data_IF_973211323803
#
_entry.id   IF_973211323803
#
_cell.length_a   1.000
_cell.length_b   1.000
_cell.length_c   1.000
_cell.angle_alpha   90.00
_cell.angle_beta   90.00
_cell.angle_gamma   90.00
#
_symmetry.space_group_name_H-M   'P 1'
#
loop_
_entity.id
_entity.type
_entity.pdbx_description
1 polymer ?
#
# COMPACT_ATOMS: atom_id res chain seq x y z
N UNK A 1 8.40 78.56 54.99
CA UNK A 1 9.18 77.07 54.99
C UNK A 1 8.58 76.04 54.60
N UNK A 2 8.85 75.83 53.01
CA UNK A 2 8.37 75.21 52.07
C UNK A 2 9.16 73.54 52.32
N UNK A 3 8.43 72.22 52.40
CA UNK A 3 9.13 71.28 52.69
C UNK A 3 8.49 70.38 51.38
N UNK A 4 9.07 70.83 50.42
CA UNK A 4 8.91 70.01 49.25
C UNK A 4 9.09 68.54 49.45
N UNK A 5 7.93 67.34 50.24
CA UNK A 5 8.45 65.86 49.22
C UNK A 5 7.50 65.40 48.28
N UNK A 6 8.68 65.26 47.20
CA UNK A 6 8.49 64.71 45.84
C UNK A 6 8.42 63.24 46.00
N UNK A 7 7.37 62.29 46.73
CA UNK A 7 7.50 61.03 46.89
C UNK A 7 7.53 60.69 45.45
N UNK A 8 8.17 60.43 44.54
CA UNK A 8 8.98 59.71 43.58
C UNK A 8 8.37 58.44 44.01
N UNK A 9 7.13 57.87 43.62
CA UNK A 9 6.99 56.12 43.35
C UNK A 9 7.63 55.90 42.08
N UNK A 10 8.57 55.47 42.50
CA UNK A 10 9.26 54.49 40.99
C UNK A 10 8.11 52.93 41.53
N UNK A 11 7.45 52.98 40.26
CA UNK A 11 7.08 51.87 39.69
C UNK A 11 8.21 51.14 39.22
N UNK A 12 8.36 49.47 40.27
CA UNK A 12 9.56 49.19 39.34
C UNK A 12 8.31 48.22 39.06
N UNK A 13 8.24 48.04 37.58
CA UNK A 13 7.69 47.39 36.74
C UNK A 13 8.34 46.37 36.42
N UNK A 14 8.83 45.27 37.76
CA UNK A 14 9.29 43.92 37.49
C UNK A 14 8.42 43.47 36.54
N UNK A 15 9.20 43.32 35.30
CA UNK A 15 8.55 42.60 33.63
C UNK A 15 9.13 40.78 34.48
N UNK A 16 8.15 40.70 34.77
CA UNK A 16 7.89 39.20 34.76
C UNK A 16 8.14 38.21 33.33
N UNK A 17 9.52 38.56 33.12
CA UNK A 17 10.27 37.55 31.84
C UNK A 17 9.92 36.45 32.41
N UNK A 18 8.66 35.90 31.94
CA UNK A 18 8.39 34.41 31.86
C UNK A 18 8.86 33.62 30.86
N UNK A 19 9.70 33.28 31.12
CA UNK A 19 11.21 32.51 30.12
C UNK A 19 10.39 30.87 30.20
N UNK A 20 9.35 30.94 29.59
CA UNK A 20 9.20 29.07 29.10
C UNK A 20 9.97 28.72 28.90
N UNK A 21 10.51 27.13 30.18
CA UNK A 21 11.41 25.94 29.46
C UNK A 21 10.54 25.95 28.33
N UNK A 22 10.69 25.86 27.03
CA UNK A 22 10.16 25.08 26.03
C UNK A 22 10.74 23.76 25.81
N UNK A 23 11.83 23.47 26.45
CA UNK A 23 12.57 22.04 25.93
C UNK A 23 11.61 20.71 26.70
N UNK A 24 10.13 20.82 27.80
CA UNK A 24 9.37 19.85 28.13
C UNK A 24 8.33 19.67 26.87
N UNK A 25 8.26 21.22 26.21
CA UNK A 25 7.17 21.05 25.10
C UNK A 25 7.70 20.61 24.45
N UNK A 26 8.93 20.80 23.61
CA UNK A 26 9.44 20.18 22.44
C UNK A 26 9.36 18.77 22.40
N UNK A 27 10.43 18.25 23.54
CA UNK A 27 10.31 16.56 23.88
C UNK A 27 8.69 15.75 23.54
N UNK A 28 7.44 16.30 24.62
CA UNK A 28 6.21 15.65 24.00
C UNK A 28 5.95 15.71 22.45
N UNK A 29 6.27 17.22 21.73
CA UNK A 29 5.97 17.18 20.41
C UNK A 29 6.86 15.96 19.75
N UNK A 30 7.96 15.98 19.72
CA UNK A 30 8.29 15.12 19.21
C UNK A 30 8.30 13.57 19.29
N UNK A 31 7.85 12.87 20.50
CA UNK A 31 7.61 11.60 20.83
C UNK A 31 6.26 11.58 20.27
N UNK A 32 5.08 12.49 20.41
CA UNK A 32 4.09 12.23 19.23
C UNK A 32 4.31 12.26 17.51
N UNK A 33 5.13 13.31 17.22
CA UNK A 33 5.44 13.22 16.12
C UNK A 33 5.53 11.40 15.65
N UNK A 34 6.57 10.89 16.51
CA UNK A 34 7.16 9.53 16.10
C UNK A 34 5.72 9.07 16.36
N UNK A 35 4.93 9.11 16.98
CA UNK A 35 3.95 7.81 17.31
C UNK A 35 3.20 8.02 16.05
N UNK A 36 3.19 9.15 15.83
CA UNK A 36 2.03 9.05 14.28
C UNK A 36 2.83 8.78 13.30
N UNK A 37 4.01 8.81 12.93
CA UNK A 37 4.96 8.47 11.71
C UNK A 37 4.87 6.56 11.68
N UNK A 38 5.05 6.25 13.20
CA UNK A 38 5.09 4.65 13.40
C UNK A 38 3.53 4.22 13.15
N UNK A 39 2.21 4.98 13.13
CA UNK A 39 1.24 4.62 13.65
C UNK A 39 0.29 4.86 12.26
N UNK A 40 0.90 5.65 11.28
CA UNK A 40 0.28 5.75 10.42
C UNK A 40 0.06 4.55 9.26
N UNK A 41 -1.42 4.37 9.20
CA UNK A 41 -1.08 2.68 8.59
C UNK A 41 -0.76 2.80 6.78
N UNK A 42 0.01 2.06 6.40
CA UNK A 42 0.14 1.89 5.57
C UNK A 42 -0.78 1.68 4.76
N UNK A 43 -1.22 2.29 3.89
CA UNK A 43 -2.64 1.94 2.92
C UNK A 43 -2.65 1.42 1.52
N UNK A 44 -2.26 0.31 1.25
CA UNK A 44 -2.02 -0.28 0.28
C UNK A 44 -2.62 0.01 -0.78
N UNK A 45 -2.99 0.82 -1.52
CA UNK A 45 -4.10 0.62 -2.74
C UNK A 45 -4.37 -0.62 -3.14
N UNK A 46 -4.98 -1.33 -2.84
CA UNK A 46 -5.35 -2.60 -3.79
C UNK A 46 -6.12 -2.13 -4.87
N UNK A 47 -5.94 -2.11 -5.99
CA UNK A 47 -6.46 -1.78 -7.46
C UNK A 47 -7.89 -2.16 -7.27
N UNK A 48 -8.88 -1.54 -7.09
CA UNK A 48 -10.32 -2.48 -7.19
C UNK A 48 -10.78 -3.24 -8.43
N UNK A 49 -10.54 -4.41 -8.87
CA UNK A 49 -10.99 -4.86 -10.25
C UNK A 49 -12.33 -5.55 -9.80
N UNK A 50 -13.44 -5.49 -10.44
CA UNK A 50 -14.53 -6.53 -11.02
C UNK A 50 -14.13 -7.59 -10.96
N UNK A 51 -14.13 -8.48 -10.25
CA UNK A 51 -13.83 -10.33 -11.10
C UNK A 51 -15.38 -10.77 -11.65
N UNK A 52 -15.15 -11.69 -12.76
CA UNK A 52 -16.22 -12.70 -13.17
C UNK A 52 -16.13 -13.46 -11.96
N UNK A 53 -17.26 -13.61 -12.00
CA UNK A 53 -18.85 -14.44 -10.85
C UNK A 53 -18.22 -16.06 -11.89
N UNK A 54 -17.56 -16.88 -11.10
CA UNK A 54 -17.32 -18.13 -11.44
C UNK A 54 -17.05 -19.01 -9.79
N UNK A 55 -18.18 -20.26 -10.23
CA UNK A 55 -18.20 -21.34 -8.65
C UNK A 55 -16.77 -21.63 -8.83
N UNK A 56 -15.52 -21.55 -7.88
CA UNK A 56 -14.90 -22.23 -8.06
C UNK A 56 -14.07 -21.86 -6.81
N UNK A 57 -13.20 -22.63 -6.22
CA UNK A 57 -12.19 -23.23 -5.23
C UNK A 57 -11.75 -22.17 -4.53
N UNK A 58 -11.57 -21.59 -3.70
CA UNK A 58 -10.93 -20.66 -2.30
C UNK A 58 -9.39 -21.38 -3.00
N UNK A 59 -8.52 -20.46 -3.97
CA UNK A 59 -7.29 -20.63 -3.77
C UNK A 59 -6.56 -19.84 -2.94
N UNK A 60 -5.97 -20.48 -2.05
CA UNK A 60 -5.43 -20.15 -0.61
C UNK A 60 -4.41 -19.01 -1.30
N UNK A 61 -3.95 -18.06 -1.37
CA UNK A 61 -2.55 -17.65 -1.76
C UNK A 61 -1.45 -17.44 -1.16
N UNK A 62 -0.71 -17.95 -1.38
CA UNK A 62 0.40 -17.74 -0.44
C UNK A 62 1.32 -16.96 -0.25
N UNK A 63 1.82 -16.41 0.58
CA UNK A 63 2.76 -15.19 0.55
C UNK A 63 3.58 -14.85 -0.80
N UNK A 64 4.15 -15.83 -1.30
CA UNK A 64 5.14 -15.49 -1.92
C UNK A 64 4.51 -16.01 -3.79
N UNK A 65 3.33 -16.14 -4.18
CA UNK A 65 2.84 -16.09 -5.15
C UNK A 65 2.72 -14.35 -5.60
N UNK A 66 2.88 -14.18 -7.01
CA UNK A 66 2.33 -13.57 -7.57
C UNK A 66 1.52 -12.60 -8.06
N UNK A 67 0.81 -11.35 -7.70
CA UNK A 67 -0.64 -11.31 -7.97
C UNK A 67 -0.24 -10.25 -9.09
N UNK A 68 -1.27 -10.97 -10.48
CA UNK A 68 -1.43 -9.96 -11.68
C UNK A 68 -2.80 -9.15 -11.65
N UNK A 69 -3.15 -8.19 -11.43
CA UNK A 69 -4.33 -7.49 -12.10
C UNK A 69 -4.49 -6.65 -13.21
N UNK A 70 -5.46 -6.88 -13.90
CA UNK A 70 -6.05 -6.14 -15.13
C UNK A 70 -6.92 -5.26 -15.53
N UNK A 71 -6.95 -4.66 -15.58
CA UNK A 71 -8.31 -2.92 -15.55
C UNK A 71 -8.65 -3.23 -16.36
N UNK A 72 -10.39 -2.73 -16.81
CA UNK A 72 -10.68 -2.52 -17.82
C UNK A 72 -9.85 -1.87 -19.09
N UNK A 73 -8.89 -0.44 -18.64
CA UNK A 73 -8.04 0.30 -18.96
C UNK A 73 -7.29 -1.05 -20.07
N UNK A 74 -7.13 -2.08 -20.03
CA UNK A 74 -6.21 -2.85 -20.03
C UNK A 74 -4.49 -2.64 -19.47
N UNK A 75 -4.53 -1.60 -18.39
CA UNK A 75 -3.53 -1.38 -17.68
C UNK A 75 -3.26 -2.69 -16.84
N UNK A 76 -1.80 -3.19 -16.80
CA UNK A 76 -1.57 -4.14 -16.18
C UNK A 76 -1.14 -3.87 -14.66
N UNK A 77 -1.19 -4.31 -13.47
CA UNK A 77 -0.75 -4.05 -12.49
C UNK A 77 0.15 -5.39 -11.80
N UNK A 78 1.57 -5.10 -11.33
CA UNK A 78 2.52 -6.04 -10.91
C UNK A 78 2.17 -5.78 -9.48
N UNK A 79 1.67 -6.95 -8.40
CA UNK A 79 1.79 -6.52 -7.09
C UNK A 79 1.48 -4.92 -6.74
N UNK A 80 0.16 -4.90 -7.37
CA UNK A 80 -0.53 -3.04 -7.36
C UNK A 80 0.40 -2.20 -7.95
N UNK A 81 1.85 -2.51 -8.51
CA UNK A 81 2.36 -1.44 -9.33
C UNK A 81 1.97 -1.94 -10.92
N UNK A 82 1.72 -0.10 -11.12
CA UNK A 82 1.34 -0.55 -13.03
C UNK A 82 2.87 -1.10 -13.70
N UNK A 83 2.89 -1.65 -14.55
CA UNK A 83 3.88 -2.00 -14.96
C UNK A 83 3.35 -2.78 -16.77
N UNK A 84 4.50 -2.30 -17.70
CA UNK A 84 4.61 -2.33 -19.08
C UNK A 84 4.90 -3.84 -19.53
N UNK A 85 4.31 -4.58 -20.79
CA UNK A 85 5.00 -6.04 -20.52
C UNK A 85 6.47 -6.33 -20.59
N UNK A 86 7.22 -5.49 -20.91
CA UNK A 86 8.64 -5.43 -20.88
C UNK A 86 9.33 -5.79 -19.61
N UNK A 87 8.41 -4.69 -18.61
CA UNK A 87 8.86 -4.92 -17.45
C UNK A 87 8.58 -6.22 -16.92
N UNK A 88 7.02 -6.57 -16.89
CA UNK A 88 6.62 -7.57 -16.23
C UNK A 88 7.37 -9.29 -16.68
N UNK A 89 7.93 -9.34 -17.75
CA UNK A 89 8.98 -9.93 -18.30
C UNK A 89 9.95 -10.36 -17.17
N UNK A 90 10.84 -8.94 -17.04
CA UNK A 90 12.01 -9.43 -16.18
C UNK A 90 11.40 -9.01 -15.11
N UNK A 91 10.36 -8.78 -14.16
CA UNK A 91 10.20 -8.88 -12.66
C UNK A 91 10.03 -10.38 -12.47
N UNK A 92 9.39 -11.32 -13.52
CA UNK A 92 8.98 -13.11 -13.69
C UNK A 92 10.34 -13.48 -13.57
N UNK A 93 11.15 -13.46 -14.29
CA UNK A 93 12.21 -13.24 -14.63
C UNK A 93 13.29 -13.50 -13.41
N UNK A 94 13.25 -12.41 -12.48
CA UNK A 94 14.12 -12.08 -11.25
C UNK A 94 13.56 -12.85 -10.24
N UNK A 95 12.12 -13.05 -10.20
CA UNK A 95 11.65 -13.85 -9.07
C UNK A 95 11.50 -14.84 -9.00
N UNK A 96 11.77 -15.74 -10.64
CA UNK A 96 12.22 -16.88 -10.87
C UNK A 96 13.90 -17.19 -9.57
N UNK A 97 14.65 -16.15 -10.69
CA UNK A 97 16.09 -16.40 -10.13
C UNK A 97 16.08 -16.24 -8.49
N UNK A 98 15.49 -15.20 -7.62
CA UNK A 98 15.10 -15.17 -6.33
C UNK A 98 14.67 -16.78 -5.73
N UNK A 99 13.98 -17.14 -6.37
CA UNK A 99 12.61 -18.58 -5.76
C UNK A 99 14.58 -19.50 -6.18
N UNK A 100 15.24 -19.75 -6.63
CA UNK A 100 16.24 -20.78 -7.29
C UNK A 100 17.35 -20.51 -6.25
N UNK A 101 17.83 -19.25 -6.07
CA UNK A 101 19.07 -18.73 -4.95
C UNK A 101 18.49 -19.17 -3.90
N UNK A 102 17.44 -18.93 -3.45
CA UNK A 102 16.53 -19.00 -2.25
C UNK A 102 16.40 -20.84 -1.54
N UNK A 103 16.14 -21.40 -2.72
CA UNK A 103 15.52 -22.67 -2.65
C UNK A 103 14.17 -23.38 -2.27
N UNK A 104 13.90 -22.07 -2.69
CA UNK A 104 12.48 -21.97 -2.46
C UNK A 104 11.47 -22.14 -3.51
N UNK A 105 10.35 -23.23 -3.41
CA UNK A 105 9.23 -23.48 -4.43
C UNK A 105 9.01 -22.18 -5.60
N UNK A 106 8.95 -22.58 -7.04
CA UNK A 106 8.97 -21.40 -7.35
C UNK A 106 7.46 -20.56 -7.79
N UNK A 107 7.81 -19.24 -7.55
CA UNK A 107 6.46 -18.61 -7.40
C UNK A 107 5.31 -18.87 -8.48
N UNK A 108 3.70 -18.97 -8.11
CA UNK A 108 2.92 -18.84 -9.19
C UNK A 108 1.99 -18.05 -9.14
N UNK A 109 1.88 -17.28 -10.89
CA UNK A 109 1.12 -16.33 -11.33
C UNK A 109 -0.56 -16.23 -10.92
N UNK A 110 -0.54 -15.79 -9.91
CA UNK A 110 -2.49 -15.44 -9.83
C UNK A 110 -2.91 -14.17 -10.23
N UNK A 111 -3.49 -14.59 -12.30
CA UNK A 111 -4.52 -13.49 -12.28
C UNK A 111 -5.68 -12.84 -12.11
N UNK A 112 -6.23 -11.46 -11.67
CA UNK A 112 -6.86 -10.93 -11.59
C UNK A 112 -7.26 -10.37 -12.77
N UNK A 113 -8.41 -10.43 -13.87
CA UNK A 113 -9.06 -9.26 -14.69
C UNK A 113 -9.87 -9.25 -14.07
N UNK A 114 -10.56 -7.68 -14.79
CA UNK A 114 -11.52 -6.88 -14.25
C UNK A 114 -12.71 -8.09 -15.76
N UNK A 115 -14.06 -8.10 -15.21
CA UNK A 115 -15.07 -8.11 -15.88
C UNK A 115 -15.62 -8.08 -17.02
N UNK A 116 -14.90 -6.31 -17.72
CA UNK A 116 -14.82 -5.61 -19.11
C UNK A 116 -13.50 -5.50 -19.74
N UNK A 117 -12.32 -6.46 -18.92
CA UNK A 117 -11.47 -6.49 -19.36
C UNK A 117 -11.31 -7.81 -20.80
N UNK A 118 -10.62 -6.95 -22.10
CA UNK A 118 -10.52 -7.98 -23.41
C UNK A 118 -9.87 -8.96 -22.89
N UNK A 119 -9.96 -10.37 -23.37
CA UNK A 119 -9.61 -11.70 -23.21
C UNK A 119 -7.59 -11.49 -24.13
N UNK A 120 -7.78 -10.53 -24.96
CA UNK A 120 -6.03 -10.37 -25.41
C UNK A 120 -5.14 -9.65 -24.32
N UNK A 121 -5.60 -9.02 -23.22
CA UNK A 121 -5.07 -8.20 -22.48
C UNK A 121 -4.56 -9.61 -21.58
N UNK A 122 -5.93 -10.24 -21.33
CA UNK A 122 -5.07 -11.56 -20.29
C UNK A 122 -4.04 -12.56 -21.26
N UNK A 123 -4.46 -12.19 -22.58
CA UNK A 123 -3.49 -13.42 -23.33
C UNK A 123 -2.09 -12.96 -23.45
N UNK A 124 -1.62 -11.12 -23.26
CA UNK A 124 -0.63 -10.63 -23.07
C UNK A 124 0.22 -10.79 -22.12
N UNK A 125 -0.59 -11.29 -20.86
CA UNK A 125 0.02 -11.76 -19.75
C UNK A 125 0.22 -13.08 -19.09
N UNK A 126 -0.34 -13.91 -19.96
CA UNK A 126 -0.10 -15.01 -20.12
C UNK A 126 1.12 -15.72 -21.21
N UNK A 127 1.12 -14.87 -22.03
CA UNK A 127 1.95 -15.31 -23.07
C UNK A 127 3.69 -14.49 -22.03
N UNK A 128 3.31 -13.57 -21.63
CA UNK A 128 4.76 -13.10 -19.91
C UNK A 128 5.34 -14.07 -19.90
N UNK A 129 4.05 -14.60 -18.89
CA UNK A 129 4.56 -15.72 -18.10
C UNK A 129 5.28 -16.87 -18.72
N UNK A 130 4.55 -17.53 -20.05
CA UNK A 130 5.65 -18.29 -21.07
C UNK A 130 6.54 -17.90 -21.34
N UNK A 131 6.89 -16.80 -21.46
CA UNK A 131 8.46 -15.96 -21.87
C UNK A 131 8.94 -16.21 -21.17
N UNK A 132 8.73 -15.85 -19.32
CA UNK A 132 9.52 -15.87 -18.18
C UNK A 132 9.65 -17.15 -17.56
N UNK A 133 9.04 -18.39 -18.12
CA UNK A 133 9.41 -19.64 -17.62
C UNK A 133 8.40 -20.12 -16.70
N UNK A 134 7.25 -18.96 -16.54
CA UNK A 134 6.72 -20.11 -15.10
C UNK A 134 5.30 -20.92 -15.44
N UNK A 135 5.69 -21.67 -14.56
CA UNK A 135 4.39 -23.31 -14.62
C UNK A 135 3.62 -23.07 -14.31
N UNK A 136 2.75 -22.23 -13.56
CA UNK A 136 1.70 -22.15 -12.42
C UNK A 136 1.28 -20.95 -12.83
N UNK A 137 -0.01 -20.83 -13.25
CA UNK A 137 -0.81 -19.48 -13.68
C UNK A 137 -2.20 -20.11 -13.20
N UNK A 138 -2.70 -19.06 -12.36
CA UNK A 138 -4.44 -19.96 -11.81
C UNK A 138 -4.97 -18.13 -12.07
N UNK A 139 -6.01 -18.42 -11.79
CA UNK A 139 -6.98 -17.39 -12.04
C UNK A 139 -7.54 -16.88 -10.62
N UNK A 140 -7.41 -15.75 -10.33
CA UNK A 140 -8.95 -15.38 -9.50
C UNK A 140 -10.20 -14.90 -9.79
N UNK A 141 -10.96 -15.79 -9.65
CA UNK A 141 -12.53 -15.36 -9.78
C UNK A 141 -13.31 -15.46 -8.25
N UNK A 142 -14.29 -14.44 -8.34
CA UNK A 142 -15.45 -14.51 -7.28
C UNK A 142 -16.18 -15.82 -7.56
N UNK A 143 -16.06 -16.42 -6.04
CA UNK A 143 -17.59 -17.21 -6.02
C UNK A 143 -18.82 -16.88 -6.30
N UNK A 144 -19.41 -16.93 -6.93
CA UNK A 144 -20.75 -16.73 -6.85
C UNK A 144 -21.76 -17.30 -5.69
N UNK A 145 -21.84 -15.80 -5.01
CA UNK A 145 -22.64 -15.86 -3.23
C UNK A 145 -24.07 -16.77 -4.59
N UNK A 146 -24.71 -17.85 -3.96
CA UNK A 146 -26.01 -18.43 -4.55
C UNK A 146 -26.53 -17.56 -3.46
N UNK A 147 -27.43 -16.58 -3.95
CA UNK A 147 -28.41 -15.48 -3.06
C UNK A 147 -29.07 -16.49 -2.52
N UNK A 148 -28.88 -16.37 -1.28
CA UNK A 148 -29.98 -16.87 -0.50
C UNK A 148 -31.79 -16.50 0.21
N UNK A 149 -32.10 -15.87 -1.58
CA UNK A 149 -33.22 -15.30 -1.19
C UNK A 149 -34.24 -15.73 -1.97
N UNK A 150 -34.61 -16.78 -1.98
CA UNK A 150 -35.80 -17.26 -2.63
C UNK A 150 -36.66 -18.51 -1.35
N UNK A 151 -37.17 -17.60 -0.65
CA UNK A 151 -38.32 -18.42 0.37
C UNK A 151 -39.11 -17.10 0.27
#
# INVERSE_FOLDING_TARGET
MSVDVQNAVEHDEQELNVTINTTPLVDVMLVMLIIFLVTIPVVLKTVPVTLPTYRNIVTQTKPENIVIAVTEDETTYYNNVPVEQAQMVRNFVDALKRAQATNKPFPEVHIRGDRGVRFEAIGRVILACQKAGIQKVGFITEPHSLDASSY
#
